data_IF_656174471200
#
_entry.id   IF_656174471200
#
_cell.length_a   1.000
_cell.length_b   1.000
_cell.length_c   1.000
_cell.angle_alpha   90.00
_cell.angle_beta   90.00
_cell.angle_gamma   90.00
#
_symmetry.space_group_name_H-M   'P 1'
#
loop_
_entity.id
_entity.type
_entity.pdbx_description
1 polymer ?
#
# COMPACT_ATOMS: atom_id res chain seq x y z
N UNK A 1 -30.87 1.63 14.08
CA UNK A 1 -29.98 1.41 14.76
C UNK A 1 -28.50 1.80 13.96
N UNK A 2 -27.65 2.55 14.15
CA UNK A 2 -26.29 2.59 13.58
C UNK A 2 -25.34 1.86 14.04
N UNK A 3 -25.23 0.47 13.67
CA UNK A 3 -23.87 -0.02 13.99
C UNK A 3 -22.76 0.74 14.21
N UNK A 4 -22.09 0.94 15.30
CA UNK A 4 -20.86 2.06 15.74
C UNK A 4 -19.72 0.66 14.87
N UNK A 5 -18.71 1.48 14.16
CA UNK A 5 -18.41 0.60 13.46
C UNK A 5 -16.46 0.68 14.59
N UNK A 6 -16.21 -0.75 14.83
CA UNK A 6 -15.09 -0.88 15.50
C UNK A 6 -13.78 -0.64 14.86
N UNK A 7 -12.80 0.08 15.44
CA UNK A 7 -11.89 0.39 15.12
C UNK A 7 -11.07 -0.09 14.04
N UNK A 8 -10.89 -1.97 14.62
CA UNK A 8 -10.34 -2.82 14.17
C UNK A 8 -11.21 -3.16 12.58
N UNK A 9 -12.08 -2.69 12.43
CA UNK A 9 -13.03 -3.09 11.50
C UNK A 9 -13.13 -1.88 10.57
N UNK A 10 -12.69 -0.78 10.60
CA UNK A 10 -12.43 0.78 10.20
C UNK A 10 -11.31 0.31 9.34
N UNK A 11 -9.98 -0.35 9.85
CA UNK A 11 -8.58 -0.50 9.10
C UNK A 11 -8.86 -1.21 8.49
N UNK A 12 -9.33 -2.33 8.82
CA UNK A 12 -9.55 -3.68 8.02
C UNK A 12 -10.47 -3.12 6.48
N UNK A 13 -11.63 -2.44 6.40
CA UNK A 13 -12.21 -1.78 5.24
C UNK A 13 -11.10 -0.59 4.83
N UNK A 14 -10.08 0.17 5.18
CA UNK A 14 -9.08 0.76 4.90
C UNK A 14 -8.30 0.27 4.20
N UNK A 15 -7.85 -0.81 4.43
CA UNK A 15 -6.65 -1.50 4.03
C UNK A 15 -7.58 -2.21 2.60
N UNK A 16 -8.79 -2.51 2.77
CA UNK A 16 -9.01 -3.22 1.67
C UNK A 16 -9.27 -2.19 0.53
N UNK A 17 -9.75 -1.21 0.77
CA UNK A 17 -9.85 0.06 -0.42
C UNK A 17 -8.48 0.27 -0.97
N UNK A 18 -7.36 0.65 -0.45
CA UNK A 18 -6.49 0.83 -0.25
C UNK A 18 -5.56 -0.32 -1.62
N UNK A 19 -5.95 -1.99 -0.80
CA UNK A 19 -4.83 -2.59 -1.60
C UNK A 19 -5.40 -2.90 -2.88
N UNK A 20 -7.36 -2.85 -2.67
CA UNK A 20 -8.18 -3.24 -4.02
C UNK A 20 -7.34 -1.58 -5.29
N UNK A 21 -7.53 -0.83 -4.76
CA UNK A 21 -7.36 0.89 -5.34
C UNK A 21 -6.07 0.49 -6.35
N UNK A 22 -5.00 -0.38 -5.59
CA UNK A 22 -3.35 0.02 -6.08
C UNK A 22 -3.82 -1.35 -7.36
N UNK A 23 -4.49 -2.56 -7.06
CA UNK A 23 -4.75 -3.52 -7.67
C UNK A 23 -5.48 -2.67 -9.16
N UNK A 24 -6.29 -2.26 -8.90
CA UNK A 24 -7.06 -1.08 -10.01
C UNK A 24 -5.67 -0.56 -10.78
N UNK A 25 -5.60 0.50 -10.08
CA UNK A 25 -4.44 1.18 -10.71
C UNK A 25 -2.98 0.01 -11.26
N UNK A 26 -2.68 -1.04 -11.22
CA UNK A 26 -1.95 -2.03 -11.63
C UNK A 26 -2.43 -2.24 -13.37
N UNK A 27 -3.36 -2.39 -13.17
CA UNK A 27 -4.38 -2.99 -14.63
C UNK A 27 -4.96 -1.47 -15.61
N UNK A 28 -4.96 -0.36 -14.56
CA UNK A 28 -5.83 0.89 -15.16
C UNK A 28 -4.46 1.01 -16.22
N UNK A 29 -4.57 1.69 -17.59
CA UNK A 29 -3.18 2.72 -18.01
C UNK A 29 -3.32 3.32 -17.46
N UNK A 30 -2.06 4.23 -17.51
CA UNK A 30 -1.71 5.40 -16.89
C UNK A 30 -1.77 6.33 -17.92
N UNK A 31 -2.67 7.90 -17.65
CA UNK A 31 -3.15 8.57 -18.18
C UNK A 31 -2.20 9.83 -17.95
N UNK A 32 -1.55 10.18 -18.58
CA UNK A 32 -0.44 11.46 -18.37
C UNK A 32 -0.87 12.12 -18.97
N UNK A 33 -0.51 13.58 -18.14
CA UNK A 33 -1.29 15.23 -18.61
C UNK A 33 -0.22 16.18 -18.77
N UNK A 34 0.07 16.66 -20.08
CA UNK A 34 1.13 17.45 -20.30
C UNK A 34 0.16 18.58 -20.58
N UNK A 35 0.92 20.09 -19.93
CA UNK A 35 0.45 20.93 -20.31
C UNK A 35 -0.21 21.63 -22.28
N UNK A 36 0.78 20.87 -22.47
CA UNK A 36 1.30 21.65 -24.20
C UNK A 36 0.61 20.77 -25.13
N UNK A 37 0.02 19.37 -24.59
CA UNK A 37 -0.71 18.40 -25.75
C UNK A 37 -2.18 17.64 -24.87
N UNK A 38 -2.23 18.05 -23.58
CA UNK A 38 -3.47 17.50 -23.09
C UNK A 38 -3.29 16.31 -22.34
N UNK A 39 -4.23 15.20 -22.19
CA UNK A 39 -4.33 14.11 -21.71
C UNK A 39 -4.08 12.78 -22.50
N UNK A 40 -3.07 12.01 -22.62
CA UNK A 40 -2.57 10.89 -23.43
C UNK A 40 -1.79 9.99 -22.94
N UNK A 41 -2.03 8.77 -23.38
CA UNK A 41 -1.39 7.55 -22.77
C UNK A 41 0.00 7.67 -23.48
N UNK A 42 0.73 7.26 -22.46
CA UNK A 42 2.12 7.09 -22.81
C UNK A 42 2.72 5.49 -22.99
N UNK A 43 3.09 4.85 -23.97
CA UNK A 43 3.36 3.56 -23.97
C UNK A 43 4.71 2.61 -22.64
N UNK A 44 5.44 3.73 -22.26
CA UNK A 44 6.47 3.75 -21.18
C UNK A 44 5.87 3.74 -20.45
N UNK A 45 4.94 4.48 -19.74
CA UNK A 45 4.26 4.73 -18.51
C UNK A 45 3.50 2.97 -18.25
N UNK A 46 2.70 2.04 -19.26
CA UNK A 46 2.22 1.06 -18.85
C UNK A 46 3.18 -0.11 -17.91
N UNK A 47 2.77 -0.21 -16.86
CA UNK A 47 3.50 -1.38 -16.13
C UNK A 47 3.14 -2.56 -17.35
N UNK A 48 4.53 -3.34 -17.53
CA UNK A 48 4.19 -4.35 -18.13
C UNK A 48 5.47 -5.54 -17.93
N UNK A 49 4.87 -6.99 -17.82
CA UNK A 49 5.98 -7.88 -18.10
C UNK A 49 6.51 -7.72 -16.28
N UNK A 50 7.87 -7.49 -16.43
CA UNK A 50 8.68 -7.97 -14.83
C UNK A 50 8.21 -7.01 -13.69
N UNK A 51 8.27 -5.81 -14.67
CA UNK A 51 7.46 -4.60 -13.68
C UNK A 51 6.33 -5.23 -12.57
N UNK A 52 5.39 -5.42 -13.45
CA UNK A 52 4.23 -5.74 -13.28
C UNK A 52 3.99 -6.90 -11.61
N UNK A 53 4.77 -7.59 -12.39
CA UNK A 53 5.21 -9.16 -11.45
C UNK A 53 5.59 -8.40 -10.25
N UNK A 54 6.70 -7.47 -9.96
CA UNK A 54 7.43 -7.42 -8.84
C UNK A 54 6.45 -6.17 -8.38
N UNK A 55 5.29 -5.79 -8.85
CA UNK A 55 4.62 -4.67 -8.02
C UNK A 55 3.33 -5.48 -7.76
N UNK A 56 2.76 -6.66 -8.11
CA UNK A 56 2.04 -7.45 -7.30
C UNK A 56 2.85 -8.47 -6.01
N UNK A 57 3.90 -8.53 -6.12
CA UNK A 57 4.47 -9.69 -5.23
C UNK A 57 5.05 -8.39 -3.95
N UNK A 58 5.17 -6.91 -4.36
CA UNK A 58 5.21 -5.69 -3.60
C UNK A 58 3.50 -5.77 -2.96
N UNK A 59 2.51 -5.36 -3.91
CA UNK A 59 1.18 -6.04 -2.70
C UNK A 59 0.75 -6.45 -2.22
N UNK A 60 1.35 -7.93 -2.67
CA UNK A 60 0.98 -9.49 -1.69
C UNK A 60 1.37 -8.86 -0.40
N UNK A 61 2.81 -8.97 -0.07
CA UNK A 61 3.59 -8.92 1.08
C UNK A 61 3.00 -7.29 1.72
N UNK A 62 3.24 -6.69 1.29
CA UNK A 62 2.86 -5.53 1.82
C UNK A 62 1.07 -5.33 2.38
N UNK A 63 0.00 -6.04 1.64
CA UNK A 63 -1.36 -6.65 1.94
C UNK A 63 -1.12 -7.54 3.37
N UNK A 64 -0.34 -8.44 3.35
CA UNK A 64 0.15 -9.57 4.18
C UNK A 64 0.52 -8.88 5.31
N UNK A 65 1.21 -8.38 5.42
CA UNK A 65 2.11 -7.75 6.45
C UNK A 65 1.48 -6.38 7.39
N UNK A 66 -0.04 -5.45 6.30
CA UNK A 66 -0.88 -5.06 7.27
C UNK A 66 -2.10 -5.72 7.82
N UNK A 67 -2.39 -6.36 7.17
CA UNK A 67 -3.73 -6.95 7.82
C UNK A 67 -3.12 -8.00 9.32
N UNK A 68 -2.05 -8.37 9.36
CA UNK A 68 -1.68 -8.90 9.81
C UNK A 68 -1.52 -8.26 11.34
N UNK A 69 -0.73 -6.72 11.11
CA UNK A 69 -0.36 -5.69 11.91
C UNK A 69 -1.55 -5.39 12.30
N UNK A 70 -2.84 -5.35 12.12
CA UNK A 70 -3.64 -4.90 12.60
C UNK A 70 -4.64 -5.94 12.87
N UNK A 71 -4.52 -7.00 12.87
CA UNK A 71 -4.80 -8.44 13.36
C UNK A 71 -4.44 -8.33 15.01
N UNK A 72 -2.65 -8.08 14.87
CA UNK A 72 -1.41 -7.99 15.98
C UNK A 72 -2.27 -7.04 16.95
N UNK A 73 -2.43 -6.11 16.72
CA UNK A 73 -2.47 -4.94 17.47
C UNK A 73 -4.05 -4.59 18.07
N UNK A 74 -4.75 -6.31 17.65
CA UNK A 74 -6.11 -5.78 18.59
C UNK A 74 -6.06 -7.26 19.63
N UNK A 75 -4.85 -7.71 19.12
CA UNK A 75 -4.78 -9.37 19.53
C UNK A 75 -4.91 -9.47 21.32
N UNK A 76 -3.59 -8.50 21.31
CA UNK A 76 -2.98 -8.57 22.90
C UNK A 76 -2.19 -7.29 23.36
N UNK A 77 -1.94 -7.06 24.49
CA UNK A 77 -1.42 -6.28 24.73
C UNK A 77 0.11 -6.31 24.39
N UNK A 78 0.59 -7.44 24.63
CA UNK A 78 2.02 -7.78 23.83
C UNK A 78 1.91 -7.38 22.41
N UNK A 79 1.18 -7.66 21.76
CA UNK A 79 0.93 -7.89 20.21
C UNK A 79 0.95 -6.42 19.72
N UNK A 80 0.41 -5.29 20.61
CA UNK A 80 0.38 -3.87 20.05
C UNK A 80 2.00 -3.20 20.05
N UNK A 81 2.74 -3.52 21.38
CA UNK A 81 4.25 -3.30 21.38
C UNK A 81 4.90 -3.97 20.67
N UNK A 82 4.49 -5.05 19.79
CA UNK A 82 5.64 -5.52 18.58
C UNK A 82 5.12 -4.98 17.48
N UNK A 83 3.52 -4.31 17.25
CA UNK A 83 3.06 -3.62 16.11
C UNK A 83 3.79 -2.30 16.47
N UNK A 84 3.89 -1.51 17.53
CA UNK A 84 4.56 -0.23 17.75
C UNK A 84 6.44 -0.17 17.26
N UNK A 85 6.81 -0.92 17.64
CA UNK A 85 8.57 -1.98 16.88
C UNK A 85 8.35 -2.00 15.47
N UNK A 86 7.69 -2.74 15.25
CA UNK A 86 7.80 -2.87 13.76
C UNK A 86 7.22 -1.81 12.88
N UNK A 87 5.66 -0.84 13.41
CA UNK A 87 5.90 0.53 12.94
C UNK A 87 7.15 1.44 12.38
N UNK A 88 7.74 2.01 13.82
CA UNK A 88 9.29 2.69 13.96
C UNK A 88 10.04 2.09 13.19
N UNK A 89 10.42 0.82 12.90
CA UNK A 89 11.69 0.34 11.90
C UNK A 89 10.81 0.63 10.69
N UNK A 90 9.83 0.29 10.37
CA UNK A 90 9.34 0.44 9.00
C UNK A 90 8.98 2.28 8.65
N UNK A 91 8.50 2.98 9.57
CA UNK A 91 8.93 5.02 9.53
C UNK A 91 10.39 5.33 9.24
N UNK A 92 11.60 4.38 9.83
CA UNK A 92 12.31 4.75 9.49
C UNK A 92 13.19 4.27 8.16
N UNK A 93 13.06 2.98 7.97
CA UNK A 93 13.91 2.17 7.15
C UNK A 93 13.29 2.61 5.65
N UNK A 94 11.80 3.06 5.66
CA UNK A 94 11.77 2.98 4.36
C UNK A 94 12.15 4.68 3.42
N UNK A 95 11.72 5.82 4.72
CA UNK A 95 12.70 7.04 3.88
C UNK A 95 13.77 6.83 3.44
N UNK A 96 14.71 6.20 4.53
CA UNK A 96 16.29 6.09 4.25
C UNK A 96 16.56 5.44 3.19
N UNK A 97 15.66 3.63 2.75
CA UNK A 97 16.00 3.37 1.32
C UNK A 97 15.20 4.17 0.35
N UNK A 98 14.40 4.98 0.41
CA UNK A 98 13.87 6.06 -0.87
C UNK A 98 15.09 7.32 -1.03
N UNK A 99 15.86 7.33 -0.10
CA UNK A 99 16.98 8.71 -0.34
C UNK A 99 18.35 7.68 -0.53
N UNK A 100 18.00 6.84 -0.39
CA UNK A 100 19.77 5.70 -0.47
C UNK A 100 19.40 5.69 -2.25
N UNK A 101 18.22 5.34 -2.49
CA UNK A 101 17.58 4.53 -4.14
C UNK A 101 17.68 6.13 -5.02
N UNK A 102 17.36 6.94 -4.66
CA UNK A 102 17.44 8.58 -5.42
C UNK A 102 18.92 9.02 -5.11
N UNK A 103 20.21 8.80 -4.90
CA UNK A 103 21.53 9.49 -5.14
C UNK A 103 22.36 7.79 -6.16
#
# INVERSE_FOLDING_TARGET
MIKELSMKSLLNIIGLFIFLGMIIMAITNPLTIDPNIGIFQNDKAIMKGKKLYEFAIFILISSFIYFLLVQLYFSTPKGRKVFFIVLSVLSIAAPMVAIYLER
#
